data_IF_808682648900
#
_entry.id   IF_808682648900
#
_cell.length_a   1.000
_cell.length_b   1.000
_cell.length_c   1.000
_cell.angle_alpha   90.00
_cell.angle_beta   90.00
_cell.angle_gamma   90.00
#
_symmetry.space_group_name_H-M   'P 1'
#
loop_
_entity.id
_entity.type
_entity.pdbx_description
1 polymer ?
#
# COMPACT_ATOMS: atom_id res chain seq x y z
N UNK A 1 35.88 -29.07 20.68
CA UNK A 1 36.99 -29.70 19.56
C UNK A 1 36.23 -29.75 18.07
N UNK A 2 37.31 -30.06 17.40
CA UNK A 2 37.68 -30.55 15.90
C UNK A 2 37.06 -29.77 14.89
N UNK A 3 38.04 -28.63 14.55
CA UNK A 3 38.17 -28.23 12.85
C UNK A 3 37.84 -29.50 11.83
N UNK A 4 37.00 -29.09 10.94
CA UNK A 4 37.54 -29.91 9.53
C UNK A 4 37.63 -28.80 8.46
N UNK A 5 38.82 -28.49 7.65
CA UNK A 5 38.46 -27.60 6.39
C UNK A 5 38.80 -28.51 5.57
N UNK A 6 37.72 -28.19 4.15
CA UNK A 6 38.68 -29.11 2.81
C UNK A 6 38.24 -27.21 1.62
N UNK A 7 39.87 -27.15 1.43
CA UNK A 7 40.33 -26.51 0.21
C UNK A 7 39.96 -27.42 -0.50
N UNK A 8 39.47 -27.36 -1.89
CA UNK A 8 40.02 -27.59 -3.20
C UNK A 8 40.20 -26.82 -4.37
N UNK A 9 41.47 -26.48 -4.82
CA UNK A 9 42.18 -25.59 -5.59
C UNK A 9 41.98 -26.79 -6.73
N UNK A 10 41.16 -26.22 -8.07
CA UNK A 10 41.88 -26.84 -9.58
C UNK A 10 41.97 -25.53 -10.63
N UNK A 11 42.93 -25.46 -11.34
CA UNK A 11 43.85 -25.01 -11.90
C UNK A 11 43.00 -24.17 -13.97
N UNK A 12 43.66 -23.44 -13.81
CA UNK A 12 43.80 -22.91 -15.17
C UNK A 12 44.35 -23.71 -16.27
N UNK A 13 43.24 -23.72 -17.33
CA UNK A 13 43.96 -23.97 -18.54
C UNK A 13 43.46 -22.97 -19.73
N UNK A 14 44.49 -22.26 -20.20
CA UNK A 14 44.53 -21.43 -21.69
C UNK A 14 44.09 -21.85 -22.93
N UNK A 15 43.50 -21.62 -24.07
CA UNK A 15 43.55 -21.69 -25.19
C UNK A 15 43.44 -20.57 -25.90
N UNK A 16 44.20 -20.25 -26.44
CA UNK A 16 44.22 -19.01 -27.99
C UNK A 16 43.57 -19.31 -28.86
N UNK A 17 43.29 -17.93 -29.39
CA UNK A 17 43.19 -16.92 -30.48
C UNK A 17 42.17 -17.77 -31.89
N UNK A 18 41.28 -16.75 -32.13
CA UNK A 18 40.97 -16.99 -33.75
C UNK A 18 40.24 -15.58 -33.70
N UNK A 19 40.90 -14.99 -34.50
CA UNK A 19 40.59 -12.89 -35.18
C UNK A 19 39.62 -13.94 -36.19
N UNK A 20 38.85 -13.14 -36.17
CA UNK A 20 37.69 -12.86 -37.55
C UNK A 20 36.68 -11.56 -37.05
N UNK A 21 37.61 -10.84 -38.04
CA UNK A 21 36.73 -9.50 -38.15
C UNK A 21 35.83 -9.82 -39.22
N UNK A 22 34.32 -9.43 -38.68
CA UNK A 22 33.03 -9.15 -39.50
C UNK A 22 32.61 -7.72 -38.95
N UNK A 23 32.92 -6.84 -39.89
CA UNK A 23 32.11 -5.50 -39.44
C UNK A 23 30.60 -5.60 -39.38
N UNK A 24 29.98 -5.30 -38.65
CA UNK A 24 28.65 -5.46 -38.17
C UNK A 24 28.32 -4.08 -38.45
N UNK A 25 26.84 -3.97 -39.27
CA UNK A 25 26.70 -2.56 -39.57
C UNK A 25 25.59 -1.98 -38.32
N UNK A 26 26.31 -0.94 -37.76
CA UNK A 26 26.05 0.01 -36.72
C UNK A 26 24.05 0.45 -36.93
N UNK A 27 22.90 -0.56 -36.40
CA UNK A 27 21.83 0.10 -36.42
C UNK A 27 21.67 0.72 -35.49
N UNK A 28 21.53 2.32 -35.61
CA UNK A 28 21.12 2.74 -34.55
C UNK A 28 19.66 2.54 -33.94
N UNK A 29 19.64 1.95 -32.88
CA UNK A 29 18.71 1.64 -32.09
C UNK A 29 18.03 3.31 -31.52
N UNK A 30 17.10 3.88 -32.15
CA UNK A 30 16.47 5.42 -31.37
C UNK A 30 15.46 4.40 -30.47
N UNK A 31 16.15 4.66 -29.25
CA UNK A 31 15.44 4.69 -28.05
C UNK A 31 14.28 5.33 -27.90
N UNK A 32 13.30 4.20 -28.00
CA UNK A 32 11.85 5.33 -27.83
C UNK A 32 11.29 5.49 -26.43
N UNK A 33 12.04 6.53 -25.90
CA UNK A 33 11.84 7.25 -24.65
C UNK A 33 10.13 7.11 -24.50
N UNK A 34 9.77 5.85 -23.62
CA UNK A 34 8.52 5.67 -23.12
C UNK A 34 8.06 6.89 -22.12
N UNK A 35 7.38 7.70 -23.24
CA UNK A 35 6.65 9.03 -22.62
C UNK A 35 5.83 8.56 -20.71
N UNK A 36 6.16 8.84 -20.01
CA UNK A 36 5.96 8.55 -18.57
C UNK A 36 4.56 9.17 -18.41
N UNK A 37 3.56 7.61 -18.30
CA UNK A 37 2.11 7.96 -18.24
C UNK A 37 1.78 9.46 -17.57
N UNK A 38 0.37 10.21 -17.47
CA UNK A 38 0.62 10.99 -16.92
C UNK A 38 -0.19 10.73 -15.49
N UNK A 39 0.20 10.97 -14.20
CA UNK A 39 -0.10 10.59 -12.97
C UNK A 39 -1.65 10.22 -12.65
N UNK A 40 -1.63 8.93 -12.44
CA UNK A 40 -2.93 8.32 -11.77
C UNK A 40 -3.91 9.80 -11.10
N UNK A 41 -5.23 10.02 -11.41
CA UNK A 41 -5.80 10.98 -10.26
C UNK A 41 -7.20 9.56 -9.58
N UNK A 42 -6.84 9.61 -8.61
CA UNK A 42 -7.97 9.42 -7.69
C UNK A 42 -9.20 9.38 -8.66
N UNK A 43 -10.13 8.20 -8.73
CA UNK A 43 -11.81 7.89 -9.03
C UNK A 43 -12.28 7.25 -8.09
N UNK A 44 -13.63 7.66 -8.09
CA UNK A 44 -14.69 7.47 -7.39
C UNK A 44 -14.70 5.67 -7.09
N UNK A 45 -14.95 5.13 -6.26
CA UNK A 45 -15.00 3.56 -6.21
C UNK A 45 -16.44 3.41 -7.18
N UNK A 46 -15.64 1.96 -7.97
CA UNK A 46 -17.16 1.42 -8.34
C UNK A 46 -17.84 0.30 -7.21
N UNK A 47 -19.53 0.64 -7.77
CA UNK A 47 -20.10 0.11 -6.43
C UNK A 47 -20.22 -1.21 -6.23
N UNK A 48 -19.39 -2.18 -7.01
CA UNK A 48 -18.75 -3.23 -6.54
C UNK A 48 -17.10 -3.19 -5.75
N UNK A 49 -16.42 -1.43 -6.22
CA UNK A 49 -15.27 -1.79 -5.33
C UNK A 49 -15.64 -1.08 -3.84
N UNK A 50 -16.46 0.02 -3.70
CA UNK A 50 -17.25 0.18 -2.91
C UNK A 50 -18.09 -1.20 -1.90
N UNK A 51 -18.51 -1.81 -2.01
CA UNK A 51 -18.98 -2.92 -1.12
C UNK A 51 -18.07 -4.09 -1.25
N UNK A 52 -17.04 -4.46 -2.02
CA UNK A 52 -16.49 -5.52 -2.17
C UNK A 52 -14.62 -5.03 -1.10
N UNK A 53 -14.97 -3.74 -0.84
CA UNK A 53 -13.14 -3.32 -0.37
C UNK A 53 -13.07 -3.69 0.41
N UNK A 54 -13.75 -3.97 1.51
CA UNK A 54 -13.89 -4.77 2.92
C UNK A 54 -13.74 -6.06 3.39
N UNK A 55 -14.51 -6.91 2.01
CA UNK A 55 -14.89 -8.13 2.44
C UNK A 55 -14.12 -9.01 3.15
N UNK A 56 -15.12 -9.17 4.25
CA UNK A 56 -14.94 -10.41 5.49
C UNK A 56 -14.57 -9.70 6.84
N UNK A 57 -14.86 -8.44 6.94
CA UNK A 57 -14.64 -7.36 8.29
C UNK A 57 -16.31 -7.35 8.67
N UNK A 58 -16.29 -7.59 9.94
CA UNK A 58 -17.63 -7.41 10.30
C UNK A 58 -18.45 -6.05 10.09
N UNK A 59 -19.94 -5.97 10.00
CA UNK A 59 -20.63 -5.24 9.93
C UNK A 59 -20.85 -4.58 8.20
N UNK A 60 -20.01 -5.11 7.58
CA UNK A 60 -19.75 -5.08 6.25
C UNK A 60 -19.55 -3.25 5.75
N UNK A 61 -19.03 -2.91 6.07
CA UNK A 61 -18.49 -1.55 5.71
C UNK A 61 -18.46 -1.16 4.09
N UNK A 62 -18.68 0.05 3.88
CA UNK A 62 -18.57 0.25 2.15
C UNK A 62 -17.11 0.93 2.42
N UNK A 63 -16.83 1.57 1.47
CA UNK A 63 -15.51 2.30 1.02
C UNK A 63 -16.24 3.74 0.39
N UNK A 64 -15.90 4.40 1.21
CA UNK A 64 -16.71 5.93 0.78
C UNK A 64 -15.12 6.64 -0.34
N UNK A 65 -14.24 6.91 0.43
CA UNK A 65 -12.61 6.98 -0.54
C UNK A 65 -11.56 6.54 0.14
N UNK A 66 -10.59 6.31 -0.68
CA UNK A 66 -9.37 6.08 -0.20
C UNK A 66 -8.12 7.24 -1.05
N UNK A 67 -7.07 7.24 -0.36
CA UNK A 67 -6.33 8.13 -0.74
C UNK A 67 -5.09 7.36 -1.53
N UNK A 68 -5.34 6.39 -1.56
CA UNK A 68 -4.58 5.52 -2.52
C UNK A 68 -4.99 5.72 -4.02
N UNK A 69 -3.61 5.43 -4.95
CA UNK A 69 -4.56 4.91 -6.55
C UNK A 69 -4.14 4.22 -7.34
N UNK A 70 -3.84 3.46 -6.09
CA UNK A 70 -3.59 1.75 -6.85
C UNK A 70 -4.61 1.03 -7.00
N UNK A 71 -5.12 0.68 -8.73
CA UNK A 71 -6.12 0.18 -8.90
C UNK A 71 -6.30 -0.94 -8.12
N UNK A 72 -7.77 -1.21 -7.43
CA UNK A 72 -8.46 -2.18 -7.17
C UNK A 72 -9.17 -2.81 -7.88
N UNK A 73 -8.92 -4.26 -7.82
CA UNK A 73 -8.94 -5.87 -8.50
C UNK A 73 -9.16 -6.71 -7.23
N UNK A 74 -10.88 -7.00 -8.00
CA UNK A 74 -11.28 -8.28 -6.98
C UNK A 74 -10.71 -9.86 -7.18
N UNK A 75 -10.52 -10.23 -6.32
CA UNK A 75 -9.54 -11.64 -5.66
C UNK A 75 -10.42 -12.44 -6.15
N UNK A 76 -10.55 -13.16 -7.73
CA UNK A 76 -10.91 -14.38 -8.18
C UNK A 76 -10.24 -15.51 -7.51
N UNK A 77 -9.49 -15.12 -6.61
CA UNK A 77 -9.06 -16.79 -5.92
C UNK A 77 -10.06 -17.43 -5.41
N UNK A 78 -9.93 -19.10 -5.86
CA UNK A 78 -10.63 -20.05 -5.24
C UNK A 78 -10.92 -20.01 -3.40
N UNK A 79 -10.12 -19.23 -3.27
CA UNK A 79 -9.73 -19.09 -1.75
C UNK A 79 -10.29 -17.94 -0.98
N UNK A 80 -11.24 -18.60 0.00
CA UNK A 80 -11.52 -17.15 0.88
C UNK A 80 -11.12 -16.09 1.27
N UNK A 81 -10.64 -15.27 0.32
CA UNK A 81 -10.05 -13.87 1.08
C UNK A 81 -10.33 -12.87 1.72
N UNK A 82 -10.30 -12.78 2.52
CA UNK A 82 -11.07 -12.04 3.71
C UNK A 82 -10.12 -10.73 4.05
N UNK A 83 -10.38 -9.73 4.30
CA UNK A 83 -9.84 -8.38 4.56
C UNK A 83 -9.85 -8.48 6.55
N UNK A 84 -8.70 -8.49 6.85
CA UNK A 84 -8.33 -7.94 8.06
C UNK A 84 -7.92 -7.30 8.83
N UNK A 85 -8.07 -6.96 9.94
CA UNK A 85 -7.11 -5.82 10.48
C UNK A 85 -6.50 -6.35 11.85
N UNK A 86 -5.18 -5.52 11.75
CA UNK A 86 -4.33 -5.78 12.75
C UNK A 86 -4.03 -4.74 13.63
N UNK A 87 -3.19 -4.80 14.84
CA UNK A 87 -2.34 -3.63 15.66
C UNK A 87 -0.96 -3.24 14.60
N UNK A 88 -1.05 -1.77 14.58
CA UNK A 88 0.00 -1.18 14.05
C UNK A 88 1.50 -1.92 14.39
N UNK A 89 1.47 -1.95 15.57
CA UNK A 89 2.78 -3.01 16.19
C UNK A 89 3.75 -1.23 16.45
N UNK A 90 4.95 -1.67 15.93
CA UNK A 90 6.04 -0.66 16.21
C UNK A 90 6.33 0.09 15.34
N UNK A 91 5.63 0.96 15.12
CA UNK A 91 5.35 2.59 14.15
C UNK A 91 5.69 3.85 14.36
N UNK A 92 6.49 4.71 14.14
CA UNK A 92 6.83 6.20 14.68
C UNK A 92 5.24 6.78 14.53
N UNK A 93 4.10 6.53 14.07
CA UNK A 93 2.86 7.02 13.86
C UNK A 93 1.90 6.52 14.84
N UNK A 94 2.33 5.31 15.78
CA UNK A 94 1.95 5.44 16.91
C UNK A 94 2.09 6.31 18.10
N UNK A 95 3.41 6.76 18.30
CA UNK A 95 3.82 7.27 19.28
C UNK A 95 3.20 8.67 19.19
N UNK A 96 2.99 9.46 17.93
CA UNK A 96 2.78 10.53 17.30
C UNK A 96 1.03 10.67 17.25
N UNK A 97 0.37 9.29 17.31
CA UNK A 97 -1.06 9.99 17.45
C UNK A 97 -1.50 9.82 18.91
N UNK A 98 -1.03 8.62 19.47
CA UNK A 98 -1.18 8.47 21.08
C UNK A 98 -0.70 9.94 21.97
N UNK A 99 -0.12 11.03 21.13
CA UNK A 99 0.58 12.05 21.87
C UNK A 99 -0.67 12.81 21.74
N UNK A 100 -1.82 13.57 22.79
CA UNK A 100 -3.00 13.30 23.03
C UNK A 100 -2.82 15.13 22.64
N UNK A 101 -1.59 15.81 23.17
CA UNK A 101 -0.88 17.18 23.14
C UNK A 101 0.02 17.59 21.59
N UNK A 102 -0.09 17.00 20.79
CA UNK A 102 0.34 16.66 19.43
C UNK A 102 -0.23 17.18 18.56
N UNK A 103 0.84 17.66 17.29
CA UNK A 103 0.28 18.39 16.39
C UNK A 103 -0.75 17.70 15.67
N UNK A 104 0.13 16.53 15.38
CA UNK A 104 -0.33 15.13 14.24
C UNK A 104 -1.77 15.16 14.41
N UNK A 105 -2.21 14.79 15.82
CA UNK A 105 -3.36 14.59 16.15
C UNK A 105 -4.87 15.42 16.01
N UNK A 106 -4.00 16.89 16.29
CA UNK A 106 -4.99 18.07 16.24
C UNK A 106 -5.06 18.55 14.61
N UNK A 107 -4.12 18.24 14.19
CA UNK A 107 -4.31 18.54 12.39
C UNK A 107 -5.01 17.77 11.71
N UNK A 108 -5.18 16.02 12.07
CA UNK A 108 -6.18 15.40 11.08
C UNK A 108 -7.88 15.62 12.15
N UNK A 109 -7.43 15.58 13.38
CA UNK A 109 -9.03 16.11 13.96
C UNK A 109 -9.59 17.09 12.86
N UNK A 110 -8.72 18.91 12.70
CA UNK A 110 -8.78 19.74 12.03
C UNK A 110 -9.51 19.63 10.73
N UNK A 111 -8.89 18.42 10.21
CA UNK A 111 -9.44 17.96 8.34
C UNK A 111 -10.10 17.24 8.38
N UNK A 112 -10.25 16.44 9.59
CA UNK A 112 -11.83 15.43 9.04
C UNK A 112 -13.11 16.32 9.45
N UNK A 113 -12.81 17.52 10.61
CA UNK A 113 -14.19 18.39 10.98
C UNK A 113 -15.09 18.48 9.76
N UNK A 114 -14.96 18.81 8.41
CA UNK A 114 -16.23 19.15 7.80
C UNK A 114 -17.02 17.72 7.18
N UNK A 115 -16.82 16.57 7.47
CA UNK A 115 -17.09 15.42 7.30
C UNK A 115 -18.06 14.58 8.69
N UNK A 116 -19.34 13.72 8.95
CA UNK A 116 -19.73 13.18 9.80
C UNK A 116 -19.02 12.10 10.45
N UNK A 117 -18.16 12.29 11.11
CA UNK A 117 -17.01 11.23 11.28
C UNK A 117 -17.54 10.43 12.71
N UNK A 118 -17.19 9.28 13.07
CA UNK A 118 -17.42 8.52 14.22
C UNK A 118 -16.59 8.08 14.81
N UNK A 119 -15.28 6.94 14.09
CA UNK A 119 -14.29 6.82 14.56
C UNK A 119 -12.86 7.05 13.66
N UNK A 120 -11.84 7.26 14.45
CA UNK A 120 -10.73 7.27 13.84
C UNK A 120 -9.50 6.31 14.30
N UNK A 121 -9.35 5.69 13.29
CA UNK A 121 -7.98 4.37 14.21
C UNK A 121 -7.22 4.22 12.64
N UNK A 122 -5.80 3.85 13.48
CA UNK A 122 -4.58 3.53 12.48
C UNK A 122 -4.79 2.42 13.22
N UNK A 123 -4.70 1.27 12.12
CA UNK A 123 -4.91 -0.01 11.60
C UNK A 123 -4.06 -0.67 10.58
N UNK A 124 -3.96 -1.92 11.16
CA UNK A 124 -2.72 -2.39 9.47
C UNK A 124 -4.25 -3.21 8.86
N UNK A 125 -4.44 -2.75 7.51
CA UNK A 125 -5.54 -3.07 6.84
C UNK A 125 -4.99 -4.05 5.90
N UNK A 126 -5.80 -5.10 5.55
CA UNK A 126 -4.96 -5.78 4.22
C UNK A 126 -5.66 -7.25 4.17
N UNK A 127 -5.64 -8.14 3.06
CA UNK A 127 -5.85 -9.62 3.28
C UNK A 127 -4.90 -10.22 3.61
N UNK A 128 -5.51 -11.42 4.31
CA UNK A 128 -5.12 -12.14 4.52
C UNK A 128 -5.58 -13.43 3.30
N UNK A 129 -4.37 -14.49 3.16
CA UNK A 129 -4.56 -15.64 2.46
C UNK A 129 -4.57 -16.72 3.52
N UNK A 130 -5.60 -17.63 3.14
CA UNK A 130 -5.51 -18.92 3.71
C UNK A 130 -5.17 -20.25 3.12
N UNK A 131 -3.82 -20.06 2.79
CA UNK A 131 -3.28 -21.27 1.70
C UNK A 131 -3.66 -22.46 2.98
N UNK A 132 -4.73 -23.54 2.50
CA UNK A 132 -4.23 -24.79 3.09
C UNK A 132 -3.98 -25.13 4.87
N UNK A 133 -3.16 -24.35 5.34
CA UNK A 133 -2.99 -24.70 6.68
C UNK A 133 -1.83 -23.95 6.98
N UNK A 134 -0.98 -22.89 6.44
CA UNK A 134 0.00 -21.97 6.48
C UNK A 134 -1.01 -20.70 6.07
N UNK A 135 -1.24 -19.71 7.52
CA UNK A 135 -1.18 -18.47 7.36
C UNK A 135 0.38 -17.91 6.49
N UNK A 136 0.22 -17.51 5.42
CA UNK A 136 1.46 -16.23 5.06
C UNK A 136 1.27 -14.96 5.72
N UNK A 137 2.64 -14.61 6.95
CA UNK A 137 2.24 -13.26 7.06
C UNK A 137 2.42 -12.52 5.97
N UNK A 138 1.22 -12.26 5.10
CA UNK A 138 1.51 -10.84 3.89
C UNK A 138 1.33 -9.76 5.22
N UNK A 139 2.66 -8.59 4.92
CA UNK A 139 2.58 -7.38 5.49
C UNK A 139 1.66 -6.81 5.05
N UNK A 140 0.86 -5.88 5.66
CA UNK A 140 -0.82 -5.49 5.60
C UNK A 140 -0.05 -3.91 5.45
N UNK A 141 -0.81 -3.13 4.60
CA UNK A 141 -0.28 -1.42 4.86
C UNK A 141 -1.07 -0.85 5.80
N UNK A 142 -0.15 0.06 6.79
CA UNK A 142 -0.68 0.64 7.87
C UNK A 142 -1.69 2.10 7.13
N UNK A 143 -2.85 1.93 7.91
CA UNK A 143 -4.05 3.22 6.96
C UNK A 143 -4.65 3.79 8.37
N UNK A 144 -4.71 5.30 8.36
CA UNK A 144 -5.58 6.23 8.50
C UNK A 144 -7.22 5.71 8.82
N UNK A 145 -7.80 5.00 9.36
CA UNK A 145 -9.00 4.55 8.79
C UNK A 145 -10.72 5.54 9.24
N UNK A 146 -11.07 6.50 8.93
CA UNK A 146 -12.14 7.37 9.29
C UNK A 146 -13.46 6.81 8.91
N UNK A 147 -13.77 6.59 10.06
CA UNK A 147 -15.82 6.04 9.65
C UNK A 147 -16.42 6.91 9.93
N UNK A 148 -17.30 7.11 9.09
CA UNK A 148 -18.30 8.20 8.54
C UNK A 148 -19.71 7.92 8.55
N UNK A 149 -21.00 9.03 9.14
CA UNK A 149 -22.22 8.23 9.17
C UNK A 149 -22.47 7.91 7.96
N UNK A 150 -23.31 6.83 7.88
CA UNK A 150 -24.06 6.54 6.20
C UNK A 150 -24.32 7.18 5.81
N UNK A 151 -24.22 7.18 3.95
CA UNK A 151 -24.79 8.21 3.30
C UNK A 151 -24.51 9.85 3.72
N UNK A 152 -23.54 9.63 4.75
CA UNK A 152 -23.45 11.40 5.10
C UNK A 152 -21.64 11.97 4.44
N UNK A 153 -21.24 11.29 3.94
CA UNK A 153 -20.17 11.78 3.12
C UNK A 153 -20.09 11.43 1.43
N UNK A 154 -20.54 12.22 0.93
CA UNK A 154 -20.29 12.07 -0.60
C UNK A 154 -18.52 12.04 -0.85
N UNK A 155 -18.26 11.36 -2.09
CA UNK A 155 -17.36 10.61 -2.46
C UNK A 155 -16.06 12.09 -2.57
N UNK A 156 -16.72 12.78 -3.51
CA UNK A 156 -15.82 14.39 -3.71
C UNK A 156 -15.22 15.19 -2.56
N UNK A 157 -16.20 14.96 -1.29
CA UNK A 157 -15.37 15.48 -0.29
C UNK A 157 -14.71 14.73 0.58
N UNK A 158 -14.86 13.27 0.73
CA UNK A 158 -14.64 12.09 1.10
C UNK A 158 -12.72 12.12 0.39
N UNK A 159 -12.35 12.04 -0.45
CA UNK A 159 -11.81 12.11 -1.30
C UNK A 159 -10.46 13.20 -1.16
N UNK A 160 -10.79 14.62 -0.70
CA UNK A 160 -10.48 15.96 -0.13
C UNK A 160 -10.03 15.34 1.02
N UNK A 161 -10.67 15.34 1.69
CA UNK A 161 -10.28 14.94 3.49
C UNK A 161 -9.22 13.96 3.36
N UNK A 162 -9.32 12.55 3.12
CA UNK A 162 -8.38 12.13 2.38
C UNK A 162 -6.81 11.97 1.78
N UNK A 163 -6.59 12.79 0.91
CA UNK A 163 -5.77 13.62 0.57
C UNK A 163 -5.37 14.31 1.23
N UNK A 164 -5.89 15.47 2.04
CA UNK A 164 -5.16 16.58 3.23
C UNK A 164 -4.78 15.85 4.74
N UNK A 165 -6.05 14.42 5.00
CA UNK A 165 -5.19 13.83 6.05
C UNK A 165 -3.57 12.95 5.26
N UNK A 166 -3.41 12.32 4.42
CA UNK A 166 -2.27 11.72 3.92
C UNK A 166 -1.31 12.95 3.87
N UNK A 167 -1.99 13.97 2.96
CA UNK A 167 -0.37 15.23 3.15
C UNK A 167 -0.12 15.94 4.95
N UNK A 168 -1.05 16.10 5.46
CA UNK A 168 -0.81 16.39 6.96
C UNK A 168 0.15 15.25 7.37
N UNK A 169 -0.16 13.83 7.25
CA UNK A 169 1.18 12.53 7.23
C UNK A 169 2.52 12.64 7.02
N UNK A 170 2.45 13.07 5.82
CA UNK A 170 3.67 13.84 4.99
C UNK A 170 4.36 14.64 5.70
N UNK A 171 3.57 15.34 6.10
CA UNK A 171 4.43 17.05 7.15
C UNK A 171 5.11 16.32 8.06
N UNK A 172 4.95 15.29 9.00
CA UNK A 172 4.98 15.08 10.29
C UNK A 172 5.85 13.62 9.63
N UNK A 173 6.63 13.72 8.82
CA UNK A 173 7.45 12.48 8.12
C UNK A 173 7.00 11.37 8.11
N UNK A 174 5.75 10.85 7.93
CA UNK A 174 5.28 9.38 7.92
C UNK A 174 4.48 9.39 6.37
N UNK A 175 5.21 8.57 5.52
CA UNK A 175 5.22 8.53 4.32
C UNK A 175 4.33 7.00 3.66
N UNK A 176 4.07 6.29 4.32
CA UNK A 176 3.78 4.89 4.28
C UNK A 176 2.24 4.33 4.65
N UNK A 177 1.87 5.63 5.43
CA UNK A 177 0.32 5.10 5.68
C UNK A 177 -0.51 6.28 4.71
N UNK A 178 -1.53 5.33 4.37
CA UNK A 178 -2.94 5.30 3.71
C UNK A 178 -3.69 5.58 4.75
N UNK A 179 -4.69 6.76 3.70
CA UNK A 179 -5.76 7.07 4.80
C UNK A 179 -7.47 6.46 3.36
N UNK A 180 -8.11 5.87 4.62
CA UNK A 180 -9.62 5.63 3.74
C UNK A 180 -10.74 6.15 4.63
N UNK A 181 -11.35 6.29 4.27
CA UNK A 181 -13.10 6.68 4.83
C UNK A 181 -14.03 5.58 4.29
N UNK A 182 -14.56 4.80 5.40
CA UNK A 182 -15.76 4.12 5.04
C UNK A 182 -17.17 4.54 5.92
N UNK A 183 -17.91 3.99 5.40
CA UNK A 183 -19.26 4.08 6.04
C UNK A 183 -19.55 2.66 6.54
#
# INVERSE_FOLDING_TARGET
ERKSFFSLFFSSTNNRRRDCSKSRPTVHQMAKTKAKAPPRQPQPPTEEEAHSYYLGLSGGPRLVARSSIEPWTLLEDEYTVSKTIDPVGKHPIVRLWNDSTGRLRQDILAAVASIDWTIIDILRVGFSRRIHTIDEPVEKPITLLVSVQPDSTPWSLGIEVALRCREILRQHGIRDVEVELME
#
